data_IF_784715534045
#
_entry.id   IF_784715534045
#
_cell.length_a   1.000
_cell.length_b   1.000
_cell.length_c   1.000
_cell.angle_alpha   90.00
_cell.angle_beta   90.00
_cell.angle_gamma   90.00
#
_symmetry.space_group_name_H-M   'P 1'
#
loop_
_entity.id
_entity.type
_entity.pdbx_description
1 polymer ?
#
# COMPACT_ATOMS: atom_id res chain seq x y z
N UNK A 1 -31.76 -50.67 18.53
CA UNK A 1 -30.13 -50.05 18.48
C UNK A 1 -29.65 -49.54 16.48
N UNK A 2 -30.70 -50.42 15.90
CA UNK A 2 -30.32 -50.03 14.66
C UNK A 2 -30.98 -48.32 14.07
N UNK A 3 -32.06 -47.96 15.03
CA UNK A 3 -32.26 -46.13 14.38
C UNK A 3 -31.12 -45.59 14.87
N UNK A 4 -30.53 -46.06 16.27
CA UNK A 4 -29.34 -45.12 16.71
C UNK A 4 -28.09 -44.76 15.60
N UNK A 5 -27.80 -46.19 15.04
CA UNK A 5 -26.72 -45.73 14.08
C UNK A 5 -27.10 -45.12 12.69
N UNK A 6 -28.19 -45.20 12.18
CA UNK A 6 -28.74 -44.57 11.23
C UNK A 6 -28.57 -43.20 11.15
N UNK A 7 -29.39 -42.39 12.54
CA UNK A 7 -28.84 -41.29 13.08
C UNK A 7 -27.91 -40.61 13.47
N UNK A 8 -27.23 -41.67 13.92
CA UNK A 8 -25.17 -41.63 13.78
C UNK A 8 -24.72 -41.14 12.50
N UNK A 9 -25.22 -42.27 11.70
CA UNK A 9 -24.39 -41.99 10.74
C UNK A 9 -25.07 -40.65 9.60
N UNK A 10 -26.05 -40.17 9.78
CA UNK A 10 -26.34 -39.17 9.56
C UNK A 10 -25.03 -37.58 9.29
N UNK A 11 -25.53 -37.72 11.27
CA UNK A 11 -24.61 -36.38 11.77
C UNK A 11 -23.39 -36.52 11.71
N UNK A 12 -22.56 -37.62 11.28
CA UNK A 12 -21.15 -37.98 10.82
C UNK A 12 -21.17 -37.64 9.61
N UNK A 13 -22.01 -37.66 8.39
CA UNK A 13 -21.74 -37.23 7.03
C UNK A 13 -22.45 -35.20 7.37
N UNK A 14 -22.89 -35.07 7.43
CA UNK A 14 -23.10 -33.44 8.00
C UNK A 14 -22.00 -33.12 8.19
N UNK A 15 -21.39 -33.78 9.51
CA UNK A 15 -20.19 -32.83 9.99
C UNK A 15 -19.20 -32.67 9.12
N UNK A 16 -18.75 -34.47 8.24
CA UNK A 16 -17.81 -34.35 7.25
C UNK A 16 -18.16 -33.38 5.93
N UNK A 17 -19.07 -33.03 5.71
CA UNK A 17 -19.99 -32.33 4.95
C UNK A 17 -18.83 -30.79 4.73
N UNK A 18 -19.75 -30.26 6.16
CA UNK A 18 -19.69 -28.78 6.43
C UNK A 18 -17.79 -28.80 7.05
N UNK A 19 -17.39 -29.99 7.36
CA UNK A 19 -15.41 -29.37 7.00
C UNK A 19 -14.90 -29.39 6.19
N UNK A 20 -15.59 -30.59 5.17
CA UNK A 20 -15.42 -30.20 3.60
C UNK A 20 -15.36 -29.00 3.03
N UNK A 21 -16.23 -28.37 3.03
CA UNK A 21 -17.32 -27.04 2.85
C UNK A 21 -15.68 -25.91 3.54
N UNK A 22 -15.76 -25.79 4.23
CA UNK A 22 -14.87 -25.00 4.93
C UNK A 22 -13.25 -24.97 4.92
N UNK A 23 -12.91 -26.33 4.68
CA UNK A 23 -11.89 -26.77 4.11
C UNK A 23 -11.46 -26.40 2.80
N UNK A 24 -12.32 -26.32 1.76
CA UNK A 24 -12.55 -25.88 -0.37
C UNK A 24 -12.84 -24.72 0.29
N UNK A 25 -13.39 -23.74 1.23
CA UNK A 25 -13.68 -22.30 1.40
C UNK A 25 -12.25 -21.73 1.52
N UNK A 26 -11.60 -22.00 2.75
CA UNK A 26 -10.52 -22.06 2.95
C UNK A 26 -9.10 -22.00 1.76
N UNK A 27 -9.14 -22.82 1.26
CA UNK A 27 -8.30 -23.41 -0.14
C UNK A 27 -8.36 -22.05 -1.13
N UNK A 28 -9.76 -21.94 -1.54
CA UNK A 28 -10.24 -20.75 -2.43
C UNK A 28 -10.02 -19.51 -1.66
N UNK A 29 -9.93 -19.29 -0.86
CA UNK A 29 -9.08 -17.99 0.11
C UNK A 29 -7.57 -17.66 -0.17
N UNK A 30 -6.85 -18.92 -0.06
CA UNK A 30 -5.51 -19.01 0.02
C UNK A 30 -5.28 -18.77 -1.50
N UNK A 31 -5.95 -19.57 -2.33
CA UNK A 31 -5.31 -19.25 -3.77
C UNK A 31 -5.47 -18.05 -4.32
N UNK A 32 -6.70 -17.39 -3.94
CA UNK A 32 -6.99 -15.96 -4.32
C UNK A 32 -6.00 -14.96 -4.07
N UNK A 33 -5.42 -15.23 -2.70
CA UNK A 33 -4.35 -14.21 -2.21
C UNK A 33 -3.01 -15.09 -2.47
N UNK A 34 -2.55 -15.93 -3.13
CA UNK A 34 -1.47 -16.28 -3.96
C UNK A 34 -1.52 -15.81 -5.48
N UNK A 35 -2.14 -16.02 -5.78
CA UNK A 35 -2.74 -15.20 -7.02
C UNK A 35 -2.59 -13.64 -7.10
N UNK A 36 -2.71 -12.98 -6.12
CA UNK A 36 -2.61 -11.52 -5.68
C UNK A 36 -1.32 -11.67 -5.70
N UNK A 37 -0.96 -11.71 -5.03
CA UNK A 37 1.07 -11.80 -4.72
C UNK A 37 1.55 -11.78 -5.56
N UNK A 38 1.48 -12.81 -6.58
CA UNK A 38 2.14 -12.99 -7.60
C UNK A 38 2.12 -11.82 -9.13
N UNK A 39 1.14 -10.88 -9.36
CA UNK A 39 1.26 -10.43 -10.40
C UNK A 39 0.73 -8.79 -9.71
N UNK A 40 -0.07 -8.62 -8.49
CA UNK A 40 -0.55 -6.98 -8.73
C UNK A 40 -0.76 -6.98 -6.91
N UNK A 41 -0.47 -7.75 -6.06
CA UNK A 41 -0.69 -7.83 -4.77
C UNK A 41 -2.14 -7.58 -4.40
N UNK A 42 -2.92 -7.97 -3.26
CA UNK A 42 -4.59 -8.07 -2.86
C UNK A 42 -5.00 -6.73 -3.76
N UNK A 43 -6.01 -6.72 -4.68
CA UNK A 43 -6.76 -5.58 -5.07
C UNK A 43 -6.83 -4.66 -4.23
N UNK A 44 -6.90 -4.39 -3.36
CA UNK A 44 -7.49 -3.44 -1.71
C UNK A 44 -6.04 -3.04 -1.70
N UNK A 45 -5.21 -4.13 -1.71
CA UNK A 45 -3.43 -3.39 -0.67
C UNK A 45 -3.12 -2.81 -2.25
N UNK A 46 -3.34 -2.81 -3.54
CA UNK A 46 -2.34 -2.92 -4.80
C UNK A 46 -2.17 -1.13 -4.53
N UNK A 47 -2.73 -0.23 -3.96
CA UNK A 47 -2.80 1.13 -4.09
C UNK A 47 -1.92 1.55 -2.74
N UNK A 48 -2.04 0.76 -2.05
CA UNK A 48 -1.34 1.28 -0.34
C UNK A 48 0.02 0.80 -0.35
N UNK A 49 1.01 1.85 0.13
CA UNK A 49 2.14 1.29 0.09
C UNK A 49 2.96 1.71 2.00
N UNK A 50 3.27 0.88 2.68
CA UNK A 50 3.61 1.61 4.19
C UNK A 50 5.37 1.91 4.22
N UNK A 51 5.36 2.75 4.63
CA UNK A 51 6.99 3.19 4.66
C UNK A 51 6.95 3.95 6.25
N UNK A 52 8.00 3.61 6.67
CA UNK A 52 8.85 4.21 8.04
C UNK A 52 9.45 5.23 7.57
N UNK A 53 9.37 6.27 8.48
CA UNK A 53 10.00 7.60 8.37
C UNK A 53 10.88 7.32 8.73
N UNK A 54 12.36 7.76 8.19
CA UNK A 54 13.94 7.69 8.54
C UNK A 54 14.30 8.68 8.91
N UNK A 55 14.14 9.96 8.65
CA UNK A 55 14.64 11.62 8.52
C UNK A 55 13.51 12.49 9.01
N UNK A 56 14.08 13.57 9.92
CA UNK A 56 13.46 14.35 10.10
C UNK A 56 12.67 15.69 9.26
N UNK A 57 13.12 15.44 7.73
CA UNK A 57 12.42 16.68 7.20
C UNK A 57 11.16 17.13 6.95
N UNK A 58 10.27 16.32 7.20
CA UNK A 58 9.00 16.25 7.17
C UNK A 58 8.62 17.01 9.03
N UNK A 59 9.43 16.66 9.91
CA UNK A 59 8.86 17.20 11.29
C UNK A 59 8.39 18.62 10.71
N UNK A 60 7.21 18.90 11.78
CA UNK A 60 6.60 17.89 12.71
C UNK A 60 5.68 17.47 12.33
N UNK A 61 5.06 17.26 10.83
CA UNK A 61 4.00 16.92 10.23
C UNK A 61 4.17 15.15 10.09
N UNK A 62 5.73 14.86 9.78
CA UNK A 62 5.40 13.34 9.50
C UNK A 62 6.98 13.22 10.90
N UNK A 63 6.74 12.51 11.80
CA UNK A 63 7.42 11.98 13.02
C UNK A 63 8.30 10.81 12.25
N UNK A 64 10.01 10.86 12.63
CA UNK A 64 10.73 10.17 13.01
C UNK A 64 10.36 8.94 13.70
N UNK A 65 10.64 7.80 12.70
CA UNK A 65 10.26 6.46 13.31
C UNK A 65 8.59 6.22 13.34
N UNK A 66 8.08 6.97 12.95
CA UNK A 66 6.67 6.06 12.10
C UNK A 66 6.41 5.62 11.38
N UNK A 67 5.10 5.57 10.90
CA UNK A 67 4.70 4.46 10.01
C UNK A 67 3.56 4.83 8.92
N UNK A 68 4.02 5.33 7.45
CA UNK A 68 2.88 6.17 6.81
C UNK A 68 2.42 5.26 5.82
N UNK A 69 0.57 5.53 5.78
CA UNK A 69 0.33 4.75 4.68
C UNK A 69 0.57 5.31 3.23
N UNK A 70 0.76 5.23 2.31
CA UNK A 70 1.15 5.92 0.67
C UNK A 70 -0.12 5.64 0.17
N UNK A 71 -0.63 6.20 -0.75
CA UNK A 71 -1.57 5.63 -1.87
C UNK A 71 -1.05 6.00 -2.99
N UNK A 72 -1.06 5.08 -3.94
CA UNK A 72 -0.65 5.64 -5.56
C UNK A 72 -1.88 6.27 -6.36
N UNK A 73 -1.66 7.51 -6.34
CA UNK A 73 -2.58 8.61 -7.19
C UNK A 73 -2.21 8.60 -8.61
N UNK A 74 -2.91 9.20 -9.79
CA UNK A 74 -2.49 9.82 -10.38
C UNK A 74 -2.10 11.25 -10.32
N UNK A 75 -0.79 11.57 -10.76
CA UNK A 75 0.12 12.50 -10.85
C UNK A 75 -0.82 13.66 -11.19
N UNK A 76 -1.94 13.68 -12.25
CA UNK A 76 -2.37 14.92 -12.75
C UNK A 76 -3.64 15.31 -11.51
N UNK A 77 -3.56 14.62 -10.52
CA UNK A 77 -4.86 15.05 -9.37
C UNK A 77 -3.96 15.64 -8.33
N UNK A 78 -3.05 15.56 -8.63
CA UNK A 78 -1.73 16.14 -6.80
C UNK A 78 -1.96 17.64 -7.24
N UNK A 79 -1.82 18.38 -6.68
CA UNK A 79 -1.87 19.91 -6.16
C UNK A 79 -0.95 20.61 -5.18
N UNK A 80 -0.83 21.91 -5.26
CA UNK A 80 0.19 21.96 -4.07
C UNK A 80 -0.34 22.27 -2.80
N UNK A 81 0.85 21.62 -2.14
CA UNK A 81 0.52 21.69 -0.75
C UNK A 81 0.27 20.42 -0.26
N UNK A 82 0.13 19.14 -1.61
CA UNK A 82 0.24 17.56 -0.92
C UNK A 82 1.72 17.36 -0.66
N UNK A 83 1.37 16.18 -0.03
CA UNK A 83 3.01 15.10 0.36
C UNK A 83 3.05 14.14 -0.31
N UNK A 84 3.55 14.00 -1.05
CA UNK A 84 4.35 12.80 -2.05
C UNK A 84 5.32 11.86 -1.43
N UNK A 85 5.20 10.70 -2.35
CA UNK A 85 6.52 10.24 -1.87
C UNK A 85 7.05 9.61 -2.95
N UNK A 86 8.36 10.03 -3.39
CA UNK A 86 8.93 9.34 -4.69
C UNK A 86 10.30 9.33 -4.60
N UNK A 87 10.77 8.35 -5.69
CA UNK A 87 12.41 8.08 -6.06
C UNK A 87 12.78 9.54 -6.15
N UNK A 88 13.88 10.32 -5.33
CA UNK A 88 14.60 11.83 -5.55
C UNK A 88 15.36 11.82 -6.93
N UNK A 89 15.73 12.57 -7.88
CA UNK A 89 16.36 12.75 -8.58
C UNK A 89 17.73 13.77 -7.88
N UNK A 90 17.58 14.18 -7.08
CA UNK A 90 18.62 14.67 -6.53
C UNK A 90 19.93 14.63 -6.86
N UNK A 91 20.67 14.82 -6.82
CA UNK A 91 22.42 14.35 -6.37
C UNK A 91 22.70 14.14 -5.30
N UNK A 92 22.04 14.75 -4.07
CA UNK A 92 22.37 14.32 -2.52
C UNK A 92 21.56 12.94 -1.97
N UNK A 93 20.36 12.60 -2.78
CA UNK A 93 19.62 11.63 -2.34
C UNK A 93 19.17 10.55 -3.64
N UNK A 94 20.11 10.93 -4.79
CA UNK A 94 19.86 10.04 -5.68
C UNK A 94 19.44 8.23 -5.48
N UNK A 95 18.34 8.09 -6.30
CA UNK A 95 18.28 6.53 -5.79
C UNK A 95 16.92 6.85 -4.90
N UNK A 96 17.03 7.39 -3.85
CA UNK A 96 16.44 7.19 -2.15
C UNK A 96 15.12 7.91 -2.64
N UNK A 97 14.34 6.67 -1.45
CA UNK A 97 12.40 7.29 -1.29
C UNK A 97 12.16 8.23 -0.38
N UNK A 98 12.04 9.65 -1.00
CA UNK A 98 11.64 10.26 -0.02
C UNK A 98 10.21 11.25 -0.23
N UNK A 99 9.82 11.76 1.25
CA UNK A 99 8.20 12.30 1.11
C UNK A 99 8.75 14.08 1.36
N UNK A 100 7.93 14.54 0.44
CA UNK A 100 8.22 15.78 0.82
C UNK A 100 6.81 16.30 0.24
N UNK A 101 6.70 17.80 0.61
CA UNK A 101 5.31 18.62 0.11
C UNK A 101 5.71 19.41 -1.19
N UNK A 102 4.25 19.39 -1.84
CA UNK A 102 4.54 20.01 -3.18
C UNK A 102 4.61 21.32 -2.63
N UNK A 103 5.48 22.06 -3.35
CA UNK A 103 5.34 23.99 -3.51
C UNK A 103 4.82 24.48 -4.26
N UNK A 104 5.26 23.59 -5.72
CA UNK A 104 4.43 23.73 -6.57
C UNK A 104 4.46 23.07 -8.08
N UNK A 105 3.50 23.12 -9.07
CA UNK A 105 3.02 21.95 -10.01
C UNK A 105 3.63 22.83 -10.86
N UNK A 106 4.66 22.49 -11.76
CA UNK A 106 4.52 22.64 -13.40
C UNK A 106 4.11 22.13 -14.31
N UNK A 107 3.51 22.45 -15.22
CA UNK A 107 3.07 21.25 -16.26
C UNK A 107 3.82 21.74 -17.61
N UNK A 108 4.70 20.89 -18.08
CA UNK A 108 5.11 21.50 -19.13
C UNK A 108 4.97 20.45 -20.08
N UNK A 109 5.52 20.81 -21.42
CA UNK A 109 4.84 19.68 -22.85
C UNK A 109 5.70 18.41 -22.61
N UNK A 110 6.60 17.95 -21.78
CA UNK A 110 6.91 16.58 -21.47
C UNK A 110 6.35 15.84 -20.50
N UNK A 111 5.28 16.96 -19.48
CA UNK A 111 4.89 16.03 -18.74
C UNK A 111 4.26 17.26 -17.17
N UNK A 112 4.17 16.63 -15.55
CA UNK A 112 3.63 17.48 -14.70
C UNK A 112 4.79 17.04 -14.06
N UNK A 113 5.74 18.51 -13.71
CA UNK A 113 6.85 18.42 -12.54
C UNK A 113 6.64 18.71 -11.53
N UNK A 114 7.12 18.47 -10.25
CA UNK A 114 6.92 18.99 -9.06
C UNK A 114 7.84 18.89 -8.25
N UNK A 115 7.79 20.48 -7.86
CA UNK A 115 9.11 21.41 -6.82
C UNK A 115 8.67 20.84 -5.30
N UNK A 116 9.02 20.19 -5.03
CA UNK A 116 8.89 19.81 -3.33
C UNK A 116 9.97 19.70 -2.28
N UNK A 117 9.53 20.30 -1.07
CA UNK A 117 10.23 20.55 -0.11
C UNK A 117 10.02 19.88 1.51
N UNK A 118 10.95 19.45 1.93
CA UNK A 118 10.93 18.87 3.52
C UNK A 118 10.05 20.50 4.37
N UNK A 119 8.99 19.81 5.34
CA UNK A 119 8.38 20.62 6.10
C UNK A 119 9.53 21.15 7.30
N UNK A 120 10.66 20.47 7.83
CA UNK A 120 11.73 20.71 8.88
C UNK A 120 12.89 21.66 7.65
N UNK A 121 13.45 21.26 6.37
CA UNK A 121 14.22 21.70 5.48
C UNK A 121 14.05 23.24 5.47
N UNK A 122 15.27 24.49 5.89
CA UNK A 122 15.21 25.82 5.43
C UNK A 122 15.68 25.92 3.80
N UNK A 123 16.25 25.09 3.59
CA UNK A 123 16.36 25.05 2.36
C UNK A 123 15.24 24.35 0.77
N UNK A 124 15.13 24.74 -0.30
CA UNK A 124 13.96 24.02 -1.34
C UNK A 124 15.06 22.96 -1.96
N UNK A 125 14.48 21.55 -2.06
CA UNK A 125 15.06 20.63 -3.56
C UNK A 125 14.62 20.58 -4.35
N UNK A 126 15.72 20.68 -5.55
CA UNK A 126 15.81 20.81 -6.77
C UNK A 126 15.33 19.41 -7.43
N UNK A 127 13.64 19.94 -7.64
CA UNK A 127 13.09 19.04 -8.79
C UNK A 127 12.85 17.62 -8.48
N UNK A 128 11.59 17.13 -8.62
CA UNK A 128 11.41 15.42 -8.07
C UNK A 128 10.68 15.52 -9.89
N UNK A 129 11.68 14.41 -10.54
CA UNK A 129 11.21 14.12 -12.21
C UNK A 129 9.91 12.81 -11.62
#
# INVERSE_FOLDING_TARGET
MEQVKKIWSIICKILNAFFLVLLVGLVVVLLYLAIGSKGNGLPFLQNYQLFTVLSGSMEPTLNVGGVIIVEKVDPMTLEEGDIITFVSNDTTLNGKVVSHRILQVVDNNNGRMFITKGDANEDRDDAAA
#
